data_IF_990728527119
#
_entry.id   IF_990728527119
#
_cell.length_a   1.000
_cell.length_b   1.000
_cell.length_c   1.000
_cell.angle_alpha   90.00
_cell.angle_beta   90.00
_cell.angle_gamma   90.00
#
_symmetry.space_group_name_H-M   'P 1'
#
loop_
_entity.id
_entity.type
_entity.pdbx_description
1 polymer ?
#
# COMPACT_ATOMS: atom_id res chain seq x y z
N UNK A 1 -40.91 18.13 -21.42
CA UNK A 1 -39.62 18.96 -21.09
C UNK A 1 -39.01 17.91 -19.96
N UNK A 2 -39.83 17.40 -19.11
CA UNK A 2 -39.29 16.51 -17.98
C UNK A 2 -38.61 14.68 -18.57
N UNK A 3 -39.38 14.83 -19.92
CA UNK A 3 -38.71 13.43 -19.98
C UNK A 3 -37.25 13.91 -20.72
N UNK A 4 -36.87 14.67 -21.50
CA UNK A 4 -35.40 14.82 -22.10
C UNK A 4 -33.87 14.97 -21.14
N UNK A 5 -34.87 15.62 -20.09
CA UNK A 5 -33.83 16.08 -18.47
C UNK A 5 -33.76 14.84 -17.91
N UNK A 6 -34.53 13.90 -17.83
CA UNK A 6 -34.32 12.41 -17.21
C UNK A 6 -33.39 11.38 -17.83
N UNK A 7 -33.61 11.87 -19.21
CA UNK A 7 -33.15 10.86 -20.46
C UNK A 7 -31.53 11.74 -19.89
N UNK A 8 -31.29 12.54 -20.42
CA UNK A 8 -29.78 13.39 -20.22
C UNK A 8 -29.43 13.05 -18.39
N UNK A 9 -30.09 13.13 -17.42
CA UNK A 9 -29.96 12.47 -15.90
C UNK A 9 -29.08 11.09 -15.95
N UNK A 10 -30.01 10.15 -16.76
CA UNK A 10 -29.28 8.55 -16.69
C UNK A 10 -28.59 8.84 -17.53
N UNK A 11 -27.94 9.24 -18.95
CA UNK A 11 -26.93 8.80 -19.85
C UNK A 11 -25.92 9.69 -18.27
N UNK A 12 -26.01 10.85 -17.83
CA UNK A 12 -24.55 11.58 -17.44
C UNK A 12 -24.54 10.31 -16.00
N UNK A 13 -24.98 9.53 -15.48
CA UNK A 13 -25.60 8.80 -14.23
C UNK A 13 -24.63 7.22 -14.29
N UNK A 14 -24.88 7.30 -15.73
CA UNK A 14 -24.27 5.84 -16.46
C UNK A 14 -22.82 5.92 -16.78
N UNK A 15 -22.64 7.40 -17.61
CA UNK A 15 -21.27 7.85 -17.71
C UNK A 15 -20.14 7.77 -16.08
N UNK A 16 -20.60 8.33 -15.26
CA UNK A 16 -20.09 8.43 -14.05
C UNK A 16 -20.14 7.07 -13.48
N UNK A 17 -20.93 6.53 -13.41
CA UNK A 17 -21.31 4.97 -12.95
C UNK A 17 -19.66 4.08 -14.00
N UNK A 18 -19.58 4.38 -15.09
CA UNK A 18 -18.69 3.48 -16.28
C UNK A 18 -17.03 3.87 -16.01
N UNK A 19 -17.06 5.04 -15.15
CA UNK A 19 -15.79 5.42 -14.86
C UNK A 19 -15.32 5.10 -13.85
N UNK A 20 -16.19 4.47 -12.78
CA UNK A 20 -15.25 3.31 -11.66
C UNK A 20 -15.30 2.10 -12.25
N UNK A 21 -15.83 1.50 -13.54
CA UNK A 21 -15.09 0.21 -13.72
C UNK A 21 -13.99 -0.07 -13.92
N UNK A 22 -12.84 -0.55 -13.00
CA UNK A 22 -11.85 -0.79 -13.64
C UNK A 22 -11.26 -1.62 -14.78
N UNK A 23 -10.13 -1.11 -15.44
CA UNK A 23 -10.31 -1.11 -16.96
C UNK A 23 -10.75 -0.76 -17.91
N UNK A 24 -12.05 0.04 -17.71
CA UNK A 24 -12.70 0.99 -18.63
C UNK A 24 -11.67 2.70 -18.89
N UNK A 25 -11.43 3.56 -19.73
CA UNK A 25 -10.71 4.67 -19.97
C UNK A 25 -11.09 4.98 -19.02
N UNK A 26 -12.30 5.53 -18.34
CA UNK A 26 -12.62 6.59 -17.06
C UNK A 26 -11.19 5.82 -15.61
N UNK A 27 -11.52 4.12 -15.90
CA UNK A 27 -10.66 3.40 -14.70
C UNK A 27 -9.38 3.64 -14.50
N UNK A 28 -9.00 3.58 -15.86
CA UNK A 28 -7.65 3.81 -16.32
C UNK A 28 -6.76 5.31 -15.83
N UNK A 29 -7.80 6.56 -15.80
CA UNK A 29 -7.71 7.74 -15.62
C UNK A 29 -7.96 7.90 -14.21
N UNK A 30 -8.50 7.02 -13.46
CA UNK A 30 -8.76 7.41 -11.96
C UNK A 30 -7.18 6.80 -11.44
N UNK A 31 -6.47 5.72 -11.82
CA UNK A 31 -5.74 4.55 -11.23
C UNK A 31 -4.50 5.59 -11.74
N UNK A 32 -4.86 6.06 -12.84
CA UNK A 32 -3.40 7.30 -13.46
C UNK A 32 -3.58 8.57 -11.85
N UNK A 33 -4.81 9.23 -12.34
CA UNK A 33 -4.92 10.46 -11.16
C UNK A 33 -4.12 9.92 -9.69
N UNK A 34 -4.60 8.58 -9.25
CA UNK A 34 -4.12 7.82 -7.96
C UNK A 34 -2.70 7.79 -7.81
N UNK A 35 -1.94 7.48 -8.71
CA UNK A 35 -0.90 7.07 -8.97
C UNK A 35 0.01 8.27 -8.87
N UNK A 36 -0.57 9.74 -9.65
CA UNK A 36 0.14 10.61 -9.62
C UNK A 36 -0.25 11.89 -7.97
N UNK A 37 -0.76 10.99 -6.99
CA UNK A 37 -1.03 11.27 -5.88
C UNK A 37 -2.47 12.74 -5.83
N UNK A 38 -3.22 12.57 -7.00
CA UNK A 38 -4.33 13.55 -7.09
C UNK A 38 -5.63 13.03 -6.27
N UNK A 39 -5.42 11.74 -6.24
CA UNK A 39 -6.34 10.68 -5.17
C UNK A 39 -5.57 9.96 -4.91
N UNK A 40 -6.19 9.75 -3.26
CA UNK A 40 -5.61 9.08 -2.20
C UNK A 40 -5.98 7.60 -2.85
N UNK A 41 -5.29 6.74 -2.18
CA UNK A 41 -5.74 5.21 -1.97
C UNK A 41 -6.33 4.74 -1.08
N UNK A 42 -8.21 4.77 -1.35
CA UNK A 42 -8.39 3.38 -0.33
C UNK A 42 -8.23 2.81 0.14
N UNK A 43 -8.15 2.15 1.27
CA UNK A 43 -7.37 0.98 2.03
C UNK A 43 -7.18 -0.39 0.97
N UNK A 44 -8.35 -0.56 0.94
CA UNK A 44 -8.76 -1.62 -0.07
C UNK A 44 -7.67 -1.56 -1.17
N UNK A 45 -7.54 -1.07 -1.86
CA UNK A 45 -7.05 -0.94 -3.46
C UNK A 45 -5.86 -0.44 -3.05
N UNK A 46 -4.92 0.23 -2.11
CA UNK A 46 -4.32 -0.06 -1.90
C UNK A 46 -3.52 -1.43 -1.30
N UNK A 47 -4.50 -1.93 -0.60
CA UNK A 47 -3.82 -3.82 -0.06
C UNK A 47 -3.47 -4.25 -1.24
N UNK A 48 -4.27 -4.28 -2.12
CA UNK A 48 -4.02 -4.78 -3.70
C UNK A 48 -3.59 -4.34 -4.18
N UNK A 49 -2.63 -3.13 -4.36
CA UNK A 49 -2.08 -3.05 -4.78
C UNK A 49 -0.34 -3.07 -4.37
N UNK A 50 -0.33 -3.36 -3.13
CA UNK A 50 0.76 -3.61 -2.49
C UNK A 50 1.08 -5.04 -2.83
N UNK A 51 0.09 -5.92 -2.81
CA UNK A 51 -0.03 -7.43 -2.95
C UNK A 51 0.46 -7.65 -4.68
N UNK A 52 -0.22 -7.02 -5.29
CA UNK A 52 0.16 -6.69 -7.08
C UNK A 52 1.54 -6.39 -7.17
N UNK A 53 2.07 -5.31 -6.60
CA UNK A 53 3.50 -4.58 -6.71
C UNK A 53 4.35 -5.86 -6.23
N UNK A 54 4.21 -5.95 -4.93
CA UNK A 54 5.17 -7.45 -4.30
C UNK A 54 5.41 -8.81 -4.79
N UNK A 55 4.30 -8.90 -5.48
CA UNK A 55 4.07 -10.28 -6.23
C UNK A 55 4.93 -10.22 -7.63
N UNK A 56 5.12 -9.60 -7.87
CA UNK A 56 5.84 -9.19 -9.13
C UNK A 56 7.59 -9.75 -9.46
N UNK A 57 7.88 -9.33 -7.54
CA UNK A 57 9.22 -9.91 -7.55
C UNK A 57 9.62 -11.41 -6.92
N UNK A 58 8.66 -11.25 -6.20
CA UNK A 58 8.81 -12.65 -4.77
C UNK A 58 7.52 -13.20 -4.69
N UNK A 59 7.10 -14.24 -4.06
CA UNK A 59 6.18 -14.85 -3.78
C UNK A 59 5.66 -14.50 -2.48
N UNK A 60 4.33 -14.14 -2.07
CA UNK A 60 3.21 -13.71 -1.33
C UNK A 60 3.80 -14.20 -0.02
N UNK A 61 4.39 -15.41 0.30
CA UNK A 61 4.84 -16.11 1.19
C UNK A 61 6.18 -15.34 2.14
N UNK A 62 6.75 -14.89 1.25
CA UNK A 62 8.06 -14.73 1.35
C UNK A 62 7.90 -13.19 1.87
N UNK A 63 7.11 -12.27 1.06
CA UNK A 63 6.60 -10.74 1.67
C UNK A 63 6.28 -11.18 3.47
N UNK A 64 5.09 -11.85 3.51
CA UNK A 64 5.01 -11.99 4.63
C UNK A 64 5.43 -12.39 6.13
N UNK A 65 6.78 -13.55 5.38
CA UNK A 65 7.66 -13.51 6.30
C UNK A 65 8.77 -12.73 6.51
N UNK A 66 8.41 -11.63 6.77
CA UNK A 66 9.37 -10.30 6.31
C UNK A 66 9.69 -10.13 8.31
N UNK A 67 10.79 -9.72 8.25
CA UNK A 67 11.06 -10.19 10.07
C UNK A 67 11.10 -8.89 10.74
N UNK A 68 10.62 -8.31 11.38
CA UNK A 68 10.81 -7.16 12.22
C UNK A 68 12.03 -7.12 12.93
N UNK A 69 12.29 -7.85 13.44
CA UNK A 69 14.18 -7.85 14.08
C UNK A 69 15.20 -7.28 13.67
N UNK A 70 15.00 -7.96 12.10
CA UNK A 70 16.64 -7.83 11.36
C UNK A 70 15.73 -7.43 10.06
N UNK A 71 15.12 -6.99 9.64
CA UNK A 71 14.84 -5.86 8.24
C UNK A 71 14.68 -4.43 8.71
N UNK A 72 14.81 -3.58 7.87
CA UNK A 72 14.86 -1.61 8.18
C UNK A 72 13.43 -1.95 7.84
N UNK A 73 12.52 -0.83 8.46
CA UNK A 73 11.44 -0.38 8.83
C UNK A 73 10.71 -0.45 7.33
N UNK A 74 9.42 -0.78 6.59
CA UNK A 74 9.56 -1.00 5.59
C UNK A 74 9.25 0.40 4.62
N UNK A 75 8.64 1.42 5.29
CA UNK A 75 9.06 2.44 4.69
C UNK A 75 10.83 2.65 4.05
N UNK A 76 11.61 2.44 4.68
CA UNK A 76 12.73 2.21 3.92
C UNK A 76 12.97 1.27 3.03
N UNK A 77 12.65 0.02 2.78
CA UNK A 77 12.26 -1.13 1.70
C UNK A 77 11.81 -0.71 0.53
N UNK A 78 10.77 0.24 0.77
CA UNK A 78 10.00 0.74 -0.26
C UNK A 78 10.82 2.10 -0.95
N UNK A 79 11.56 2.60 -0.38
CA UNK A 79 12.48 3.65 -0.66
C UNK A 79 13.76 3.08 -1.61
N UNK A 80 14.35 1.81 -1.13
CA UNK A 80 15.01 1.08 -1.69
C UNK A 80 14.55 0.65 -3.14
N UNK A 81 13.00 -0.32 -3.07
CA UNK A 81 12.25 -0.09 -4.58
C UNK A 81 12.18 0.86 -5.47
N UNK A 82 12.06 1.57 -4.93
CA UNK A 82 12.12 2.81 -5.87
C UNK A 82 13.65 2.67 -6.80
N UNK A 83 15.00 2.79 -5.74
CA UNK A 83 16.27 2.95 -6.31
C UNK A 83 16.15 1.65 -7.18
N UNK A 84 16.21 0.58 -6.88
CA UNK A 84 16.40 -0.55 -7.39
C UNK A 84 15.71 -0.70 -9.01
N UNK A 85 14.50 -0.20 -8.96
CA UNK A 85 13.81 0.12 -10.23
C UNK A 85 14.69 1.06 -10.91
N UNK A 86 15.16 2.19 -10.78
CA UNK A 86 15.74 2.89 -11.28
C UNK A 86 16.73 2.45 -11.73
N UNK A 87 17.58 1.83 -10.82
CA UNK A 87 19.21 1.10 -11.59
C UNK A 87 19.08 0.18 -12.14
N UNK A 88 18.11 -0.75 -12.35
CA UNK A 88 17.56 -1.67 -13.05
C UNK A 88 17.25 -1.47 -14.42
N UNK A 89 16.16 -0.04 -14.49
CA UNK A 89 16.23 0.30 -15.90
C UNK A 89 17.38 0.78 -16.50
N UNK A 90 18.37 1.56 -15.64
CA UNK A 90 19.63 2.09 -16.17
C UNK A 90 20.17 0.68 -17.12
N UNK A 91 20.11 -0.57 -16.14
CA UNK A 91 21.23 -1.25 -16.42
C UNK A 91 20.85 -2.19 -17.40
N UNK A 92 19.29 -2.47 -17.65
CA UNK A 92 18.59 -3.36 -18.60
C UNK A 92 17.30 -2.95 -18.95
N UNK A 93 17.64 -2.07 -19.81
CA UNK A 93 16.68 -1.01 -20.48
C UNK A 93 15.49 -2.05 -21.34
N UNK A 94 15.89 -2.93 -21.75
CA UNK A 94 14.78 -4.15 -22.55
C UNK A 94 14.18 -4.55 -21.59
N UNK A 95 14.51 -4.75 -20.34
CA UNK A 95 13.38 -5.36 -19.06
C UNK A 95 12.86 -4.54 -18.09
N UNK A 96 11.98 -4.05 -18.41
CA UNK A 96 11.69 -3.14 -17.82
C UNK A 96 10.13 -3.37 -16.62
N UNK A 97 10.96 -3.28 -15.74
CA UNK A 97 10.24 -3.14 -14.56
C UNK A 97 9.39 -1.97 -14.19
N UNK A 98 7.81 -1.94 -14.17
CA UNK A 98 7.44 -1.01 -13.83
C UNK A 98 7.61 0.05 -12.87
N UNK A 99 7.76 1.54 -13.09
CA UNK A 99 8.04 2.39 -11.89
C UNK A 99 7.25 2.46 -10.64
N UNK A 100 7.72 2.49 -9.53
CA UNK A 100 6.64 2.63 -8.42
C UNK A 100 6.09 4.72 -8.32
N UNK A 101 5.41 4.93 -8.35
CA UNK A 101 5.01 6.18 -7.83
C UNK A 101 5.35 6.75 -6.38
N UNK A 102 5.28 7.96 -6.18
CA UNK A 102 5.31 8.13 -4.61
C UNK A 102 3.88 7.63 -4.05
N UNK A 103 3.04 8.38 -4.45
CA UNK A 103 1.85 7.72 -4.10
C UNK A 103 1.86 5.81 -3.97
N UNK A 104 1.74 5.47 -4.96
CA UNK A 104 1.80 4.51 -4.56
C UNK A 104 3.59 3.54 -3.77
N UNK A 105 3.81 4.41 -3.54
CA UNK A 105 5.76 4.21 -2.43
C UNK A 105 4.45 4.19 -1.24
N UNK A 106 4.03 5.50 -0.74
CA UNK A 106 3.65 5.75 0.58
C UNK A 106 1.98 4.68 0.75
N UNK A 107 1.62 4.23 -0.02
CA UNK A 107 0.55 3.01 0.04
C UNK A 107 1.04 2.04 0.45
N UNK A 108 2.01 1.76 -0.17
CA UNK A 108 2.24 0.01 0.28
C UNK A 108 3.07 0.24 1.30
N UNK A 109 3.90 1.48 1.68
CA UNK A 109 4.62 1.16 3.04
C UNK A 109 3.39 1.13 4.25
N UNK A 110 2.43 1.47 4.10
CA UNK A 110 1.23 1.95 5.18
C UNK A 110 0.74 0.83 5.01
N UNK A 111 0.81 -0.33 3.78
CA UNK A 111 0.10 -1.58 4.32
C UNK A 111 0.70 -2.66 5.10
N UNK A 112 1.92 -2.13 4.02
CA UNK A 112 3.06 -3.57 4.90
C UNK A 112 3.31 -3.29 6.53
N UNK A 113 3.28 -2.25 7.04
CA UNK A 113 3.43 -1.83 7.60
C UNK A 113 2.14 -1.71 9.08
N UNK A 114 1.37 -2.01 8.40
CA UNK A 114 0.14 -2.06 9.48
C UNK A 114 -0.38 -3.96 9.49
N UNK A 115 0.48 -4.86 7.89
CA UNK A 115 -0.43 -6.27 7.92
C UNK A 115 0.78 -6.99 8.46
N UNK A 116 2.31 -6.51 8.39
CA UNK A 116 3.20 -7.20 8.96
C UNK A 116 4.11 -6.40 10.28
N UNK A 117 3.78 -5.29 10.43
CA UNK A 117 3.98 -4.82 11.62
C UNK A 117 4.79 -3.33 11.26
N UNK A 118 4.74 -2.38 12.17
CA UNK A 118 5.55 -0.99 12.11
C UNK A 118 6.49 -1.02 13.33
N UNK A 119 7.79 -0.85 12.87
CA UNK A 119 8.89 -0.74 13.79
C UNK A 119 9.83 0.57 13.40
N UNK A 120 9.36 1.50 12.73
CA UNK A 120 9.74 3.24 12.68
C UNK A 120 10.07 3.50 13.85
N UNK A 121 9.13 3.30 15.37
CA UNK A 121 9.54 3.85 16.31
C UNK A 121 10.58 3.10 17.33
N UNK A 122 11.40 1.91 16.90
CA UNK A 122 12.46 0.93 17.25
C UNK A 122 13.60 1.80 16.49
N UNK A 123 14.00 2.60 15.61
CA UNK A 123 14.84 3.38 14.73
C UNK A 123 14.92 4.75 15.18
N UNK A 124 15.99 4.98 15.39
CA UNK A 124 16.59 6.76 15.16
C UNK A 124 15.70 7.16 14.36
N UNK A 125 14.85 8.37 14.60
CA UNK A 125 14.77 9.04 13.76
C UNK A 125 15.60 9.92 12.74
N UNK A 126 16.79 10.17 12.63
CA UNK A 126 17.68 10.84 12.15
C UNK A 126 18.20 10.06 11.30
N UNK A 127 18.28 9.06 11.85
CA UNK A 127 18.77 7.37 10.58
C UNK A 127 17.79 6.60 9.17
N UNK A 128 16.55 7.20 9.81
CA UNK A 128 15.70 7.17 8.40
C UNK A 128 15.73 8.05 7.88
N UNK A 129 15.63 9.22 8.21
CA UNK A 129 15.94 10.44 7.18
C UNK A 129 17.07 10.05 6.45
N UNK A 130 18.15 9.64 6.85
CA UNK A 130 19.41 9.35 6.19
C UNK A 130 19.27 8.15 5.06
N UNK A 131 17.99 7.18 5.77
CA UNK A 131 17.90 6.55 4.37
C UNK A 131 16.65 6.35 3.38
N UNK A 132 16.00 7.55 3.77
CA UNK A 132 15.03 7.80 2.82
C UNK A 132 15.68 8.97 1.98
N UNK A 133 16.50 9.55 2.11
CA UNK A 133 17.67 10.48 1.53
C UNK A 133 16.25 11.69 1.19
N UNK A 134 16.21 12.03 -0.36
CA UNK A 134 15.24 13.14 -0.54
C UNK A 134 14.09 12.63 -0.84
N UNK A 135 13.60 11.18 -0.21
CA UNK A 135 12.27 10.85 -0.96
C UNK A 135 11.27 11.66 -0.10
N UNK A 136 10.63 12.98 -0.05
CA UNK A 136 9.72 13.80 -0.10
C UNK A 136 8.73 13.23 0.24
N UNK A 137 7.53 12.15 -0.44
CA UNK A 137 7.16 11.60 0.16
C UNK A 137 6.81 10.65 1.06
N UNK A 138 7.93 10.02 1.52
CA UNK A 138 8.18 8.96 2.49
C UNK A 138 8.78 9.59 3.70
N UNK A 139 9.67 10.64 3.48
CA UNK A 139 9.73 11.65 4.36
C UNK A 139 8.52 12.42 5.24
N UNK A 140 7.37 12.65 4.21
CA UNK A 140 6.21 13.43 4.85
C UNK A 140 5.40 11.83 5.49
N UNK A 141 5.37 10.97 5.29
CA UNK A 141 4.79 9.98 5.50
C UNK A 141 5.59 9.59 6.95
N UNK A 142 7.16 9.58 7.36
CA UNK A 142 7.58 9.34 8.65
C UNK A 142 7.19 10.81 9.93
N UNK A 143 7.16 11.51 9.50
CA UNK A 143 6.74 12.51 9.54
C UNK A 143 5.09 12.65 10.16
N UNK A 144 4.40 11.72 9.32
CA UNK A 144 2.79 11.84 9.69
C UNK A 144 2.87 10.77 10.65
N UNK A 145 1.63 10.89 11.86
CA UNK A 145 1.70 10.17 13.08
C UNK A 145 1.06 8.93 12.44
N UNK A 146 0.78 7.55 13.10
CA UNK A 146 0.43 6.79 12.92
C UNK A 146 -1.14 6.49 12.80
N UNK A 147 -1.89 7.67 13.58
CA UNK A 147 -2.83 7.80 13.80
C UNK A 147 -3.44 8.22 12.82
N UNK A 148 -2.54 9.29 11.95
CA UNK A 148 -2.86 9.93 10.78
C UNK A 148 -2.66 9.41 9.37
N UNK A 149 -1.82 8.20 9.76
CA UNK A 149 -1.80 7.61 8.32
C UNK A 149 -3.16 6.65 7.69
N UNK A 150 -3.96 7.34 7.12
CA UNK A 150 -5.17 6.75 6.45
C UNK A 150 -5.46 5.08 6.62
N UNK A 151 -4.33 5.04 5.79
CA UNK A 151 -4.50 3.06 5.52
C UNK A 151 -3.71 2.50 6.13
N UNK A 152 -2.75 2.52 7.13
CA UNK A 152 -2.35 1.96 7.77
C UNK A 152 -3.09 1.84 9.23
N UNK A 153 -3.71 3.02 9.91
CA UNK A 153 -5.12 2.62 10.16
C UNK A 153 -5.94 1.79 10.71
N UNK A 154 -6.80 2.53 8.76
CA UNK A 154 -7.32 1.69 8.64
C UNK A 154 -7.70 -0.01 9.11
N UNK A 155 -6.33 0.06 8.43
CA UNK A 155 -5.70 -1.92 8.59
C UNK A 155 -5.21 -2.15 9.53
N UNK A 156 -4.75 -1.42 11.14
CA UNK A 156 -4.49 -1.58 12.02
C UNK A 156 -5.33 -2.76 13.26
N UNK A 157 -4.65 -3.43 13.44
CA UNK A 157 -4.86 -4.57 14.35
C UNK A 157 -5.64 -5.96 13.12
N UNK A 158 -4.99 -5.81 11.93
CA UNK A 158 -5.60 -7.03 10.70
C UNK A 158 -3.93 -7.38 10.78
N UNK A 159 -3.72 -8.96 10.35
CA UNK A 159 -2.87 -9.32 9.75
C UNK A 159 -2.91 -10.05 8.91
N UNK A 160 -1.58 -9.73 7.87
CA UNK A 160 -1.29 -10.86 6.52
C UNK A 160 -1.33 -11.98 6.80
N UNK A 161 -2.11 -13.29 6.26
CA UNK A 161 -1.96 -14.72 6.54
C UNK A 161 -0.21 -15.06 6.57
N UNK A 162 0.08 -15.84 7.23
CA UNK A 162 1.41 -16.40 7.56
C UNK A 162 2.67 -15.20 7.89
N UNK A 163 1.64 -14.50 8.26
CA UNK A 163 2.67 -13.01 9.08
C UNK A 163 2.85 -14.08 10.78
N UNK A 164 4.17 -13.37 11.06
CA UNK A 164 4.77 -13.74 12.50
C UNK A 164 3.90 -12.76 13.79
N UNK A 165 2.97 -12.13 13.05
CA UNK A 165 2.12 -11.15 13.90
C UNK A 165 0.76 -11.71 13.76
N UNK A 166 -0.06 -12.38 12.72
CA UNK A 166 -0.82 -13.46 13.05
C UNK A 166 -0.97 -14.74 14.26
N UNK A 167 0.02 -15.51 14.33
CA UNK A 167 0.98 -15.95 15.44
C UNK A 167 1.01 -15.41 16.17
N UNK A 168 0.99 -14.19 16.58
CA UNK A 168 1.88 -13.65 17.89
C UNK A 168 0.01 -12.98 18.52
N UNK A 169 -0.76 -12.57 17.75
CA UNK A 169 -2.38 -12.23 18.16
C UNK A 169 -2.74 -13.55 18.54
N UNK A 170 -2.29 -14.96 17.88
CA UNK A 170 -3.01 -15.92 18.14
C UNK A 170 -2.91 -16.85 19.02
N UNK A 171 -1.44 -16.41 19.68
CA UNK A 171 -1.28 -16.14 21.33
C UNK A 171 -1.99 -15.60 22.43
N UNK A 172 -1.79 -14.56 22.21
CA UNK A 172 -2.37 -13.65 23.17
C UNK A 172 -3.94 -13.55 23.21
N UNK A 173 -4.71 -14.30 22.26
CA UNK A 173 -6.03 -14.55 22.66
C UNK A 173 -6.30 -15.39 23.49
N UNK A 174 -6.36 -15.71 25.09
CA UNK A 174 -6.62 -17.26 25.63
C UNK A 174 -8.10 -17.70 24.79
N UNK A 175 -7.89 -18.81 24.51
CA UNK A 175 -8.38 -19.79 23.84
C UNK A 175 -9.71 -19.79 24.72
N UNK A 176 -10.60 -19.01 24.18
CA UNK A 176 -11.98 -19.17 25.23
C UNK A 176 -13.04 -19.55 24.49
N UNK A 177 -12.90 -20.97 23.94
CA UNK A 177 -13.53 -22.14 22.98
C UNK A 177 -13.03 -23.75 23.43
N UNK A 178 -12.42 -23.64 24.78
CA UNK A 178 -12.28 -25.17 25.09
C UNK A 178 -13.49 -25.59 26.24
N UNK A 179 -14.27 -24.59 26.84
CA UNK A 179 -15.12 -24.82 27.81
C UNK A 179 -16.61 -24.93 27.37
N UNK A 180 -17.01 -25.57 26.38
CA UNK A 180 -18.23 -26.72 25.95
C UNK A 180 -17.60 -27.64 25.08
N UNK A 181 -17.46 -28.78 26.15
CA UNK A 181 -17.96 -30.16 25.90
C UNK A 181 -18.19 -30.66 27.47
#
# INVERSE_FOLDING_TARGET
MNRMLIIIGIIMTMAILAAFIPGSYGGRALDKAKSLGYIEYPPKEAEQLAVVRCSQCHSLDKVTKYCFRCGPPLIVVVHNMKAFVTLWQKKFPEQQVPALTDAEAVAIAQVWSALIGNWEDGWNKNDLIKLLENDKALLKLLDTPIKARKIEAALAGKSAPGTYKEVFDDIQQPKKEQEKK
#
